data_IF_600702781450
#
_entry.id   IF_600702781450
#
_cell.length_a   1.000
_cell.length_b   1.000
_cell.length_c   1.000
_cell.angle_alpha   90.00
_cell.angle_beta   90.00
_cell.angle_gamma   90.00
#
_symmetry.space_group_name_H-M   'P 1'
#
loop_
_entity.id
_entity.type
_entity.pdbx_description
1 polymer ?
#
# COMPACT_ATOMS: atom_id res chain seq x y z
N UNK A 1 1.86 -13.45 -12.86
CA UNK A 1 3.01 -12.48 -13.28
C UNK A 1 3.17 -11.46 -12.04
N UNK A 2 3.89 -11.22 -11.24
CA UNK A 2 4.54 -10.10 -10.11
C UNK A 2 4.63 -8.69 -10.52
N UNK A 3 3.30 -8.11 -9.85
CA UNK A 3 3.21 -6.68 -10.06
C UNK A 3 3.88 -5.99 -9.25
N UNK A 4 4.48 -5.08 -9.56
CA UNK A 4 4.88 -3.87 -8.78
C UNK A 4 4.21 -2.72 -9.13
N UNK A 5 4.41 -1.78 -8.15
CA UNK A 5 4.23 -0.40 -7.83
C UNK A 5 5.06 0.82 -7.48
N UNK A 6 4.65 1.99 -8.26
CA UNK A 6 5.71 2.99 -7.77
C UNK A 6 4.33 3.90 -6.91
N UNK A 7 2.75 3.99 -7.98
CA UNK A 7 2.17 4.93 -7.61
C UNK A 7 0.93 4.09 -7.08
N UNK A 8 0.66 4.57 -6.66
CA UNK A 8 -1.13 3.37 -6.06
C UNK A 8 -2.14 3.45 -7.27
N UNK A 9 -1.92 4.22 -7.72
CA UNK A 9 -2.98 4.98 -8.88
C UNK A 9 -2.75 3.42 -9.82
N UNK A 10 -1.36 3.22 -9.97
CA UNK A 10 -1.04 1.88 -11.42
C UNK A 10 -1.35 0.44 -10.83
N UNK A 11 -2.02 0.80 -9.46
CA UNK A 11 -2.68 -0.51 -8.92
C UNK A 11 -4.24 -1.13 -8.99
N UNK A 12 -4.75 -0.05 -9.93
CA UNK A 12 -6.22 -0.60 -10.72
C UNK A 12 -6.41 -1.33 -10.88
N UNK A 13 -5.99 -2.55 -11.06
CA UNK A 13 -5.76 -3.45 -12.02
C UNK A 13 -5.81 -4.70 -11.50
N UNK A 14 -5.66 -4.79 -10.21
CA UNK A 14 -5.43 -5.81 -9.35
C UNK A 14 -6.55 -6.78 -8.99
N UNK A 15 -6.65 -7.80 -9.57
CA UNK A 15 -7.80 -8.61 -9.60
C UNK A 15 -8.14 -9.10 -7.76
N UNK A 16 -9.51 -9.52 -7.33
CA UNK A 16 -9.73 -9.97 -6.26
C UNK A 16 -8.72 -11.25 -5.54
N UNK A 17 -8.03 -10.85 -4.75
CA UNK A 17 -6.87 -11.81 -3.95
C UNK A 17 -5.68 -11.98 -4.67
N UNK A 18 -5.57 -11.08 -5.67
CA UNK A 18 -3.37 -10.36 -6.59
C UNK A 18 -3.38 -9.69 -5.44
N UNK A 19 -2.02 -9.34 -5.62
CA UNK A 19 -0.90 -8.75 -4.87
C UNK A 19 -0.06 -8.01 -5.90
N UNK A 20 0.51 -6.52 -5.26
CA UNK A 20 1.25 -5.73 -6.18
C UNK A 20 2.63 -5.37 -5.27
N UNK A 21 3.53 -5.75 -5.25
CA UNK A 21 4.72 -5.27 -4.77
C UNK A 21 5.94 -3.73 -4.74
N UNK A 22 6.23 -3.32 -3.83
CA UNK A 22 6.52 -1.86 -4.35
C UNK A 22 7.65 -2.32 -5.82
N UNK A 23 7.65 -1.16 -5.97
CA UNK A 23 8.78 -1.64 -7.20
C UNK A 23 10.46 -1.49 -6.29
N UNK A 24 11.32 -2.60 -6.72
CA UNK A 24 12.52 -2.51 -6.10
C UNK A 24 13.42 -1.27 -6.08
N UNK A 25 13.79 -1.60 -4.70
CA UNK A 25 14.50 0.01 -3.62
C UNK A 25 13.44 0.54 -3.31
N UNK A 26 11.73 0.83 -3.52
CA UNK A 26 11.33 1.68 -2.89
C UNK A 26 10.53 0.95 -2.05
N UNK A 27 10.36 2.21 -0.55
CA UNK A 27 9.82 1.64 0.65
C UNK A 27 9.11 2.29 0.82
N UNK A 28 7.65 2.46 1.23
CA UNK A 28 6.78 3.24 1.90
C UNK A 28 6.40 3.04 3.30
N UNK A 29 6.20 4.60 3.89
CA UNK A 29 5.61 4.21 5.72
C UNK A 29 3.58 4.93 4.58
N UNK A 30 2.76 4.51 6.01
CA UNK A 30 1.53 4.68 5.94
C UNK A 30 1.61 5.68 6.97
N UNK A 31 0.15 6.84 6.50
CA UNK A 31 0.14 8.19 6.86
C UNK A 31 -1.61 8.08 6.92
N UNK A 32 -1.60 8.63 8.24
CA UNK A 32 -3.11 9.28 8.24
C UNK A 32 -3.40 10.19 7.95
N UNK A 33 -4.74 11.14 7.29
CA UNK A 33 -4.79 12.04 6.97
C UNK A 33 -4.39 13.03 8.35
N UNK A 34 -4.78 12.73 9.24
CA UNK A 34 -4.38 13.42 10.70
C UNK A 34 -2.40 13.12 10.83
N UNK A 35 -1.75 13.07 9.88
CA UNK A 35 -0.61 13.07 10.05
C UNK A 35 0.12 12.03 10.87
N UNK A 36 -0.85 11.08 11.20
CA UNK A 36 -0.13 10.27 12.12
C UNK A 36 0.27 9.23 11.04
N UNK A 37 2.19 8.98 11.78
CA UNK A 37 2.77 7.96 10.67
C UNK A 37 3.05 7.13 11.52
N UNK A 38 2.68 5.37 10.94
CA UNK A 38 2.83 4.33 11.17
C UNK A 38 4.13 4.29 10.73
N UNK A 39 5.49 3.87 11.94
CA UNK A 39 6.77 3.46 11.29
C UNK A 39 6.96 2.29 10.96
N UNK A 40 6.26 2.52 10.10
CA UNK A 40 6.77 0.09 9.24
C UNK A 40 6.63 -0.14 7.47
N UNK A 41 7.62 -0.81 7.41
CA UNK A 41 7.51 -1.00 6.05
C UNK A 41 6.12 -1.54 5.27
N UNK A 42 5.61 -1.04 4.14
CA UNK A 42 4.53 -1.87 3.85
C UNK A 42 5.42 -3.33 2.90
N UNK A 43 5.21 -3.48 2.34
CA UNK A 43 5.47 -4.98 2.09
C UNK A 43 4.57 -5.21 0.35
N UNK A 44 3.31 -4.97 0.82
CA UNK A 44 2.79 -5.07 -0.71
C UNK A 44 1.27 -4.88 -0.53
N UNK A 45 0.37 -4.42 -1.40
CA UNK A 45 -0.59 -3.76 -1.86
C UNK A 45 -1.29 -5.34 -2.25
N UNK A 46 -2.54 -5.23 -1.82
CA UNK A 46 -3.76 -6.44 -2.11
C UNK A 46 -5.22 -5.78 -2.46
N UNK A 47 -5.95 -6.38 -3.23
CA UNK A 47 -7.46 -5.95 -3.59
C UNK A 47 -7.94 -7.11 -2.58
N UNK A 48 -9.03 -6.71 -1.67
CA UNK A 48 -10.10 -7.29 -0.93
C UNK A 48 -11.56 -6.48 -1.50
N UNK A 49 -12.05 -7.37 -2.02
CA UNK A 49 -13.55 -6.73 -2.78
C UNK A 49 -12.81 -5.25 -3.46
N UNK A 50 -13.86 -4.01 -3.23
CA UNK A 50 -13.35 -2.55 -4.08
C UNK A 50 -12.52 -2.14 -3.01
N UNK A 51 -11.68 -3.02 -1.74
CA UNK A 51 -10.89 -1.96 -1.34
C UNK A 51 -9.40 -2.29 -1.25
N UNK A 52 -8.60 -1.62 -1.58
CA UNK A 52 -6.91 -2.08 -1.53
C UNK A 52 -6.98 -1.88 -0.18
N UNK A 53 -5.98 -2.59 0.40
CA UNK A 53 -4.88 -2.72 1.36
C UNK A 53 -3.69 -2.82 1.34
N UNK A 54 -2.83 -1.94 2.15
CA UNK A 54 -1.34 -2.22 2.61
C UNK A 54 -1.42 -3.46 3.26
N UNK A 55 -0.26 -4.41 3.58
CA UNK A 55 0.63 -4.48 4.18
C UNK A 55 1.97 -4.53 4.93
N UNK A 56 2.00 -4.69 6.05
CA UNK A 56 3.36 -3.92 6.53
C UNK A 56 4.14 -5.38 7.23
N UNK A 57 5.50 -5.47 7.00
CA UNK A 57 6.23 -6.25 7.51
C UNK A 57 5.47 -6.96 8.65
N UNK A 58 5.13 -6.40 9.38
CA UNK A 58 4.75 -6.87 11.10
C UNK A 58 3.48 -7.52 10.76
N UNK A 59 2.79 -7.38 9.55
CA UNK A 59 1.75 -8.71 9.25
C UNK A 59 0.33 -8.00 9.58
N UNK A 60 0.73 -6.30 9.58
CA UNK A 60 -0.69 -5.15 9.90
C UNK A 60 -1.26 -4.91 8.60
N UNK A 61 -2.48 -4.87 8.68
CA UNK A 61 -3.35 -4.61 7.15
C UNK A 61 -4.18 -3.15 7.51
N UNK A 62 -3.61 -2.19 6.15
CA UNK A 62 -4.22 -0.55 6.56
C UNK A 62 -5.03 -0.74 5.10
N UNK A 63 -6.28 0.02 5.18
CA UNK A 63 -7.17 0.60 3.70
C UNK A 63 -6.38 1.51 3.41
N UNK A 64 -5.96 1.56 1.85
CA UNK A 64 -5.33 2.81 1.23
C UNK A 64 -5.86 3.32 -0.02
N UNK A 65 -7.17 3.12 0.16
CA UNK A 65 -8.04 3.19 -0.80
C UNK A 65 -9.76 3.46 0.06
N UNK A 66 -10.42 4.91 -0.60
CA UNK A 66 -12.21 4.81 0.83
C UNK A 66 -11.88 5.60 1.57
N UNK A 67 -13.16 5.96 2.48
CA UNK A 67 -12.80 6.70 3.19
C UNK A 67 -12.18 6.43 4.52
N UNK A 68 -10.59 7.92 4.79
CA UNK A 68 -10.22 7.42 6.13
C UNK A 68 -9.17 7.11 5.78
N UNK A 69 -8.73 6.10 4.47
CA UNK A 69 -7.59 5.45 4.57
C UNK A 69 -6.20 5.84 4.64
N UNK A 70 -5.30 5.26 4.59
CA UNK A 70 -3.95 5.89 4.97
C UNK A 70 -3.17 6.18 3.46
N UNK A 71 -2.55 6.43 3.25
CA UNK A 71 -1.63 7.36 1.97
C UNK A 71 -0.69 6.52 2.25
N UNK A 72 0.02 5.80 1.73
CA UNK A 72 1.44 5.60 1.01
C UNK A 72 2.53 6.56 0.71
N UNK A 73 3.46 7.17 1.49
CA UNK A 73 4.35 7.95 1.42
C UNK A 73 6.00 7.15 0.65
N UNK A 74 6.33 7.31 0.04
CA UNK A 74 7.74 6.98 -0.11
C UNK A 74 8.88 7.14 0.24
N UNK A 75 9.70 6.50 1.54
CA UNK A 75 10.79 6.98 1.83
C UNK A 75 11.90 7.18 1.32
N UNK A 76 12.49 8.17 1.69
CA UNK A 76 13.95 8.88 0.65
C UNK A 76 13.79 9.20 0.08
N UNK A 77 12.53 10.10 -0.31
CA UNK A 77 12.64 11.24 -1.47
C UNK A 77 13.28 12.28 -0.90
#
# INVERSE_FOLDING_TARGET
>A
MQKHFYDLREVNDLADGERALPDPGVTYDLRTMDNRTVDTEVECVFRDGDTLFARTAAGKTYPVTGEGSFVLVPRGL
#
